data_IF_841488879237
#
_entry.id   IF_841488879237
#
_cell.length_a   1.000
_cell.length_b   1.000
_cell.length_c   1.000
_cell.angle_alpha   90.00
_cell.angle_beta   90.00
_cell.angle_gamma   90.00
#
_symmetry.space_group_name_H-M   'P 1'
#
loop_
_entity.id
_entity.type
_entity.pdbx_description
1 polymer ?
#
# COMPACT_ATOMS: atom_id res chain seq x y z
N UNK A 1 -53.82 -13.51 -41.62
CA UNK A 1 -53.15 -13.89 -40.53
C UNK A 1 -54.37 -12.95 -39.28
N UNK A 2 -55.21 -12.98 -38.68
CA UNK A 2 -55.73 -12.41 -37.45
C UNK A 2 -54.76 -11.55 -36.41
N UNK A 3 -55.46 -10.25 -36.55
CA UNK A 3 -54.66 -9.53 -35.45
C UNK A 3 -54.70 -10.33 -33.56
N UNK A 4 -55.43 -10.72 -33.94
CA UNK A 4 -55.40 -11.90 -32.54
C UNK A 4 -54.30 -12.50 -32.01
N UNK A 5 -53.29 -13.07 -33.24
CA UNK A 5 -52.34 -14.36 -33.57
C UNK A 5 -51.51 -12.95 -33.42
N UNK A 6 -51.42 -12.08 -33.78
CA UNK A 6 -49.93 -10.60 -34.27
C UNK A 6 -49.93 -10.69 -32.20
N UNK A 7 -50.65 -10.24 -31.74
CA UNK A 7 -51.15 -9.68 -30.41
C UNK A 7 -50.37 -10.73 -29.45
N UNK A 8 -50.47 -11.65 -29.23
CA UNK A 8 -50.01 -13.48 -28.71
C UNK A 8 -48.51 -13.43 -28.70
N UNK A 9 -48.48 -13.24 -30.43
CA UNK A 9 -46.29 -13.28 -30.61
C UNK A 9 -46.03 -12.16 -30.05
N UNK A 10 -46.25 -11.00 -30.05
CA UNK A 10 -45.39 -10.02 -29.45
C UNK A 10 -45.77 -9.58 -28.00
N UNK A 11 -46.62 -10.36 -27.46
CA UNK A 11 -46.98 -10.20 -26.31
C UNK A 11 -45.77 -11.66 -25.04
N UNK A 12 -45.60 -12.30 -26.21
CA UNK A 12 -45.00 -13.24 -26.19
C UNK A 12 -43.14 -12.96 -25.82
N UNK A 13 -43.06 -11.94 -26.92
CA UNK A 13 -41.55 -11.94 -27.33
C UNK A 13 -41.30 -10.66 -25.79
N UNK A 14 -42.29 -9.76 -25.93
CA UNK A 14 -42.04 -8.86 -25.00
C UNK A 14 -42.27 -9.51 -23.22
N UNK A 15 -42.89 -10.67 -22.96
CA UNK A 15 -42.60 -11.71 -21.85
C UNK A 15 -41.32 -12.13 -22.16
N UNK A 16 -40.60 -12.81 -22.66
CA UNK A 16 -39.30 -13.39 -23.01
C UNK A 16 -38.38 -12.40 -22.95
N UNK A 17 -38.53 -11.17 -23.63
CA UNK A 17 -37.41 -9.98 -23.43
C UNK A 17 -37.46 -9.31 -21.86
N UNK A 18 -38.24 -9.73 -20.91
CA UNK A 18 -38.66 -8.95 -19.97
C UNK A 18 -38.29 -9.99 -19.24
N UNK A 19 -38.39 -11.24 -18.69
CA UNK A 19 -37.74 -12.50 -18.38
C UNK A 19 -36.13 -12.75 -18.95
N UNK A 20 -35.55 -12.32 -19.67
CA UNK A 20 -34.61 -12.37 -19.98
C UNK A 20 -33.58 -11.32 -19.35
N UNK A 21 -34.27 -10.20 -19.51
CA UNK A 21 -33.87 -8.39 -18.87
C UNK A 21 -33.77 -9.26 -17.13
N UNK A 22 -34.81 -9.31 -16.52
CA UNK A 22 -35.12 -10.21 -15.19
C UNK A 22 -34.41 -11.24 -14.61
N UNK A 23 -33.88 -11.81 -15.09
CA UNK A 23 -32.96 -12.80 -15.27
C UNK A 23 -31.19 -12.52 -14.85
N UNK A 24 -31.07 -11.31 -15.42
CA UNK A 24 -29.75 -10.72 -15.82
C UNK A 24 -29.23 -10.17 -14.03
N UNK A 25 -30.36 -9.49 -13.87
CA UNK A 25 -30.27 -9.05 -12.15
C UNK A 25 -30.83 -9.72 -11.46
N UNK A 26 -31.76 -10.59 -11.34
CA UNK A 26 -31.78 -11.53 -10.24
C UNK A 26 -30.51 -12.76 -10.33
N UNK A 27 -29.90 -13.72 -11.42
CA UNK A 27 -28.98 -14.35 -11.39
C UNK A 27 -27.77 -14.05 -11.15
N UNK A 28 -27.24 -12.55 -11.74
CA UNK A 28 -26.02 -12.53 -11.84
C UNK A 28 -25.37 -12.40 -10.31
N UNK A 29 -23.98 -12.82 -9.82
CA UNK A 29 -23.67 -13.04 -8.73
C UNK A 29 -22.61 -11.64 -8.88
N UNK A 30 -22.87 -10.92 -7.54
CA UNK A 30 -22.03 -9.70 -7.50
C UNK A 30 -20.79 -9.92 -6.41
N UNK A 31 -20.20 -9.52 -7.01
CA UNK A 31 -18.58 -9.86 -7.16
C UNK A 31 -17.70 -8.29 -5.58
N UNK A 32 -16.56 -9.17 -5.30
CA UNK A 32 -16.34 -7.76 -4.68
C UNK A 32 -14.47 -7.92 -4.90
N UNK A 33 -14.19 -6.25 -4.98
CA UNK A 33 -13.09 -5.68 -5.69
C UNK A 33 -12.26 -5.56 -4.39
N UNK A 34 -10.54 -5.87 -4.93
CA UNK A 34 -9.50 -5.61 -4.09
C UNK A 34 -8.55 -5.05 -4.78
N UNK A 35 -7.41 -4.72 -4.03
CA UNK A 35 -6.56 -3.60 -4.45
C UNK A 35 -5.37 -4.71 -4.97
N UNK A 36 -4.17 -4.29 -6.14
CA UNK A 36 -3.92 -4.75 -6.80
C UNK A 36 -2.63 -4.29 -7.04
N UNK A 37 -1.43 -4.68 -6.80
CA UNK A 37 -0.28 -3.80 -7.32
C UNK A 37 -0.28 -2.81 -6.13
N UNK A 38 1.16 -1.92 -6.33
CA UNK A 38 1.43 -0.96 -5.43
C UNK A 38 0.34 0.24 -5.39
N UNK A 39 0.42 0.95 -4.40
CA UNK A 39 -0.15 2.42 -4.50
C UNK A 39 0.60 3.30 -4.35
N UNK A 40 -0.20 4.61 -4.01
CA UNK A 40 0.87 5.85 -4.80
C UNK A 40 -0.05 7.39 -3.55
N UNK A 41 1.06 7.83 -3.96
CA UNK A 41 0.46 9.25 -2.48
C UNK A 41 0.54 10.26 -3.22
N UNK A 42 0.24 11.24 -3.59
CA UNK A 42 -0.23 12.85 -3.83
C UNK A 42 -0.74 13.62 -2.79
N UNK A 43 0.58 14.56 -2.22
CA UNK A 43 -0.03 14.86 -0.69
C UNK A 43 -1.22 13.77 0.13
N UNK A 44 -2.16 14.53 0.34
CA UNK A 44 -3.22 13.56 1.04
C UNK A 44 -3.99 12.19 0.29
N UNK A 45 -4.03 12.61 -0.70
CA UNK A 45 -4.37 11.76 -1.86
C UNK A 45 -3.68 10.17 -1.69
N UNK A 46 -4.47 9.29 -1.28
CA UNK A 46 -3.71 7.86 -1.53
C UNK A 46 -4.52 7.25 -2.38
N UNK A 47 -3.61 6.54 -3.63
CA UNK A 47 -3.96 6.10 -4.81
C UNK A 47 -3.58 4.52 -5.00
N UNK A 48 -4.85 4.29 -5.14
CA UNK A 48 -4.61 2.22 -5.03
C UNK A 48 -5.30 1.41 -6.45
N UNK A 49 -4.75 1.13 -6.86
CA UNK A 49 -5.08 0.20 -8.25
C UNK A 49 -5.97 -0.60 -7.48
N UNK A 50 -6.89 -1.16 -8.42
CA UNK A 50 -8.37 -2.05 -7.76
C UNK A 50 -8.75 -2.73 -8.95
N UNK A 51 -8.69 -4.05 -8.62
CA UNK A 51 -9.36 -5.21 -9.67
C UNK A 51 -10.38 -5.47 -9.02
N UNK A 52 -11.44 -5.58 -9.79
CA UNK A 52 -13.00 -6.29 -9.97
C UNK A 52 -13.53 -7.24 -10.73
N UNK A 53 -13.65 -8.21 -10.44
CA UNK A 53 -14.40 -9.60 -11.31
C UNK A 53 -16.00 -9.14 -12.09
N UNK A 54 -16.16 -9.17 -13.28
CA UNK A 54 -17.84 -8.63 -13.36
C UNK A 54 -18.60 -9.21 -12.94
N UNK A 55 -19.83 -9.06 -12.76
CA UNK A 55 -20.61 -9.62 -12.20
C UNK A 55 -21.15 -11.12 -13.38
N UNK A 56 -20.90 -12.32 -13.24
CA UNK A 56 -21.39 -13.40 -14.26
C UNK A 56 -22.48 -14.23 -13.34
N UNK A 57 -23.03 -15.45 -15.19
CA UNK A 57 -23.86 -15.96 -14.75
C UNK A 57 -23.61 -17.27 -14.35
N UNK A 58 -23.78 -17.61 -12.96
CA UNK A 58 -23.28 -19.22 -12.28
C UNK A 58 -23.35 -20.37 -13.42
N UNK A 59 -22.13 -21.18 -13.80
CA UNK A 59 -22.52 -22.52 -14.30
C UNK A 59 -21.74 -23.81 -13.71
N UNK A 60 -22.11 -24.96 -13.57
CA UNK A 60 -21.59 -25.75 -12.66
C UNK A 60 -19.93 -26.32 -13.56
N UNK A 61 -19.74 -25.88 -14.85
CA UNK A 61 -18.66 -26.04 -15.09
C UNK A 61 -17.91 -24.31 -15.65
N UNK A 62 -18.10 -23.74 -14.67
CA UNK A 62 -17.50 -22.41 -15.06
C UNK A 62 -15.77 -22.89 -15.54
N UNK A 63 -15.55 -22.00 -16.58
CA UNK A 63 -14.16 -21.81 -16.79
C UNK A 63 -13.94 -20.54 -16.43
N UNK A 64 -12.74 -20.33 -15.52
CA UNK A 64 -12.28 -19.14 -15.00
C UNK A 64 -11.49 -18.44 -16.15
N UNK A 65 -11.04 -18.67 -17.35
CA UNK A 65 -10.28 -18.52 -18.46
C UNK A 65 -11.38 -17.10 -18.62
N UNK A 66 -12.32 -17.54 -19.14
CA UNK A 66 -13.10 -16.26 -19.55
C UNK A 66 -13.79 -15.30 -18.57
N UNK A 67 -13.34 -15.07 -17.48
CA UNK A 67 -14.12 -13.86 -16.61
C UNK A 67 -13.30 -12.96 -16.91
N UNK A 68 -14.16 -11.77 -16.76
CA UNK A 68 -13.84 -10.32 -17.44
C UNK A 68 -13.90 -9.47 -15.88
N UNK A 69 -12.90 -8.51 -15.79
CA UNK A 69 -12.75 -7.93 -14.64
C UNK A 69 -12.46 -6.20 -15.17
N UNK A 70 -13.12 -5.46 -14.36
CA UNK A 70 -13.21 -3.97 -14.60
C UNK A 70 -11.67 -3.76 -13.48
N UNK A 71 -11.31 -2.56 -14.10
CA UNK A 71 -9.91 -1.86 -13.57
C UNK A 71 -9.94 -0.21 -13.48
N UNK A 72 -9.67 -0.29 -12.00
CA UNK A 72 -9.82 1.28 -12.10
C UNK A 72 -8.98 1.93 -10.66
N UNK A 73 -8.96 2.87 -10.03
CA UNK A 73 -8.11 3.73 -8.96
C UNK A 73 -9.16 3.85 -7.75
N UNK A 74 -8.83 3.64 -6.70
CA UNK A 74 -9.50 3.56 -5.68
C UNK A 74 -8.85 5.07 -5.12
N UNK A 75 -9.45 6.49 -4.97
CA UNK A 75 -8.32 7.42 -4.45
C UNK A 75 -9.23 7.33 -2.76
N UNK A 76 -8.33 7.88 -2.29
CA UNK A 76 -8.58 7.67 -0.55
C UNK A 76 -8.06 8.96 0.17
N UNK A 77 -8.57 10.18 0.72
CA UNK A 77 -8.45 11.09 1.26
C UNK A 77 -7.44 10.93 2.68
N UNK A 78 -6.43 11.03 2.74
CA UNK A 78 -5.72 10.58 4.48
C UNK A 78 -6.20 11.52 5.38
N UNK A 79 -6.70 12.82 5.26
CA UNK A 79 -7.25 13.72 6.23
C UNK A 79 -8.57 13.47 6.57
N UNK A 80 -9.66 13.84 5.65
CA UNK A 80 -11.15 13.55 5.81
C UNK A 80 -11.74 12.06 5.83
N UNK A 81 -10.85 11.12 5.54
CA UNK A 81 -11.04 9.31 4.81
C UNK A 81 -12.20 9.31 4.15
N UNK A 82 -12.26 10.28 3.21
CA UNK A 82 -12.91 10.09 1.76
C UNK A 82 -12.65 9.13 0.87
N UNK A 83 -13.35 8.70 0.22
CA UNK A 83 -13.13 7.82 -0.89
C UNK A 83 -13.67 7.96 -1.79
N UNK A 84 -13.22 8.01 -3.56
CA UNK A 84 -13.68 8.07 -4.32
C UNK A 84 -13.01 6.87 -5.66
N UNK A 85 -14.03 6.25 -5.75
CA UNK A 85 -13.44 5.32 -7.39
C UNK A 85 -13.67 5.62 -8.41
N UNK A 86 -12.74 5.53 -9.70
CA UNK A 86 -12.46 6.01 -10.84
C UNK A 86 -12.71 4.51 -11.62
N UNK A 87 -13.57 4.40 -12.60
CA UNK A 87 -13.46 3.07 -13.53
C UNK A 87 -12.37 3.43 -14.46
N UNK A 88 -11.67 2.85 -14.81
CA UNK A 88 -10.51 2.94 -15.99
C UNK A 88 -11.08 2.12 -17.47
N UNK A 89 -11.44 0.97 -17.08
CA UNK A 89 -11.59 0.10 -18.18
C UNK A 89 -12.62 -1.17 -17.63
N UNK A 90 -13.35 -2.06 -18.56
CA UNK A 90 -14.57 -2.75 -18.73
C UNK A 90 -14.27 -4.16 -19.54
N UNK A 91 -14.44 -5.21 -18.74
CA UNK A 91 -14.41 -6.06 -19.76
C UNK A 91 -12.98 -6.93 -20.69
N UNK A 92 -11.66 -6.82 -18.87
CA UNK A 92 -10.45 -6.99 -19.31
C UNK A 92 -10.60 -8.52 -19.13
N UNK A 93 -9.65 -9.37 -19.90
CA UNK A 93 -9.08 -10.88 -19.03
C UNK A 93 -8.23 -10.97 -17.93
N UNK A 94 -8.24 -12.23 -17.38
CA UNK A 94 -7.15 -12.27 -16.45
C UNK A 94 -5.59 -11.77 -16.71
N UNK A 95 -5.26 -12.05 -18.13
CA UNK A 95 -4.04 -11.97 -18.45
C UNK A 95 -3.66 -10.38 -18.73
N UNK A 96 -5.01 -9.76 -18.75
CA UNK A 96 -4.35 -8.12 -18.57
C UNK A 96 -4.17 -7.57 -17.33
N UNK A 97 -4.38 -7.99 -16.27
CA UNK A 97 -4.91 -7.91 -14.95
C UNK A 97 -2.93 -7.60 -14.48
N UNK A 98 -2.16 -8.56 -15.31
CA UNK A 98 -0.82 -9.11 -14.96
C UNK A 98 -0.08 -7.83 -15.64
N UNK A 99 -0.50 -6.81 -15.89
CA UNK A 99 -0.26 -5.74 -16.91
C UNK A 99 -0.43 -4.37 -16.17
N UNK A 100 -1.47 -4.57 -15.14
CA UNK A 100 -1.63 -2.97 -14.70
C UNK A 100 -1.53 -2.51 -13.43
N UNK A 101 -0.97 -1.34 -13.40
CA UNK A 101 -0.34 -0.69 -12.48
C UNK A 101 -0.10 1.04 -12.24
N UNK A 102 0.11 0.89 -11.65
CA UNK A 102 0.27 2.47 -10.94
C UNK A 102 1.63 3.03 -11.95
N UNK A 103 1.71 3.78 -12.53
CA UNK A 103 2.99 3.39 -13.73
C UNK A 103 4.26 4.98 -12.83
N UNK A 104 3.13 6.40 -12.94
CA UNK A 104 3.70 7.25 -12.12
C UNK A 104 2.61 8.45 -11.72
N UNK A 105 3.46 9.38 -10.73
CA UNK A 105 2.31 10.40 -9.91
C UNK A 105 3.33 11.40 -10.05
N UNK A 106 2.14 12.98 -10.43
CA UNK A 106 3.01 14.17 -10.50
C UNK A 106 2.19 15.10 -10.27
N UNK A 107 1.77 15.87 -9.04
CA UNK A 107 0.98 16.88 -8.51
C UNK A 107 -0.41 16.24 -8.93
N UNK A 108 -1.67 16.50 -9.20
CA UNK A 108 -2.96 16.47 -9.28
C UNK A 108 -3.11 14.85 -10.70
N UNK A 109 -1.91 14.49 -10.95
CA UNK A 109 -2.06 13.45 -12.16
C UNK A 109 -1.49 12.01 -11.61
N UNK A 110 -2.18 11.13 -12.13
CA UNK A 110 -1.41 9.38 -12.08
C UNK A 110 -1.73 9.01 -13.85
N UNK A 111 -0.65 8.30 -13.73
CA UNK A 111 -0.44 7.20 -15.32
C UNK A 111 -0.22 5.94 -14.44
N UNK A 112 -1.57 4.93 -15.08
CA UNK A 112 -1.79 3.94 -15.04
C UNK A 112 -1.49 2.86 -16.15
N UNK A 113 -0.85 2.05 -16.19
CA UNK A 113 -1.07 1.06 -17.29
C UNK A 113 -2.51 0.42 -17.09
N UNK A 114 -2.85 0.15 -18.57
CA UNK A 114 -3.95 -0.66 -18.44
C UNK A 114 -4.01 -1.34 -19.97
N UNK A 115 -3.17 -2.12 -20.08
CA UNK A 115 -2.34 -2.35 -21.22
C UNK A 115 -2.11 -1.59 -22.41
N UNK A 116 -2.51 -0.07 -21.94
CA UNK A 116 -2.26 1.27 -22.53
C UNK A 116 -2.28 2.14 -21.43
N UNK A 117 -1.14 2.78 -21.27
CA UNK A 117 -1.29 4.19 -20.30
C UNK A 117 -2.43 5.15 -20.68
N UNK A 118 -2.68 5.00 -19.31
CA UNK A 118 -3.92 6.30 -19.08
C UNK A 118 -3.55 7.61 -18.34
N UNK A 119 -3.86 8.36 -18.31
CA UNK A 119 -3.55 9.48 -17.06
C UNK A 119 -4.80 10.00 -16.60
N UNK A 120 -5.21 9.92 -15.38
CA UNK A 120 -6.02 10.53 -14.11
C UNK A 120 -5.53 11.68 -13.44
N UNK A 121 -6.63 12.77 -13.88
CA UNK A 121 -6.68 13.84 -12.96
C UNK A 121 -7.37 13.38 -11.60
N UNK A 122 -6.66 13.63 -10.35
CA UNK A 122 -6.85 12.81 -8.87
C UNK A 122 -8.10 14.08 -8.30
N UNK A 123 -7.85 15.04 -8.93
CA UNK A 123 -8.95 16.14 -8.29
C UNK A 123 -10.65 16.24 -9.09
N UNK A 124 -10.28 16.38 -10.18
CA UNK A 124 -11.97 16.32 -11.17
C UNK A 124 -12.10 14.88 -11.28
N UNK A 125 -11.27 13.61 -11.14
CA UNK A 125 -11.70 12.62 -11.89
C UNK A 125 -11.49 12.13 -13.35
N UNK A 126 -11.54 13.28 -14.11
CA UNK A 126 -11.21 12.75 -15.72
C UNK A 126 -9.94 11.83 -15.87
N UNK A 127 -10.32 10.93 -17.21
CA UNK A 127 -9.55 10.50 -17.10
C UNK A 127 -9.40 10.45 -18.75
N UNK A 128 -8.43 10.65 -19.11
CA UNK A 128 -7.58 10.97 -20.24
C UNK A 128 -6.54 9.48 -21.09
N UNK A 129 -8.09 9.24 -22.09
CA UNK A 129 -7.04 7.72 -22.85
C UNK A 129 -6.17 7.95 -23.51
N UNK A 130 -5.37 7.12 -23.84
CA UNK A 130 -4.04 6.26 -24.37
C UNK A 130 -4.17 7.65 -26.03
N UNK A 131 -4.77 7.32 -27.03
CA UNK A 131 -5.31 8.24 -27.75
C UNK A 131 -4.91 9.62 -27.80
N UNK A 132 -4.74 10.59 -26.83
CA UNK A 132 -4.74 12.07 -26.69
C UNK A 132 -3.37 11.80 -26.30
N UNK A 133 -2.86 10.82 -25.22
CA UNK A 133 -1.66 10.81 -24.60
C UNK A 133 -0.49 10.78 -25.79
N UNK A 134 -0.51 10.10 -26.58
CA UNK A 134 -0.12 9.25 -27.87
C UNK A 134 0.24 11.03 -29.09
N UNK A 135 -0.83 12.17 -28.86
CA UNK A 135 -1.22 13.08 -29.42
C UNK A 135 -0.32 14.17 -28.99
N UNK A 136 -0.06 14.27 -27.57
CA UNK A 136 0.18 15.26 -26.83
C UNK A 136 1.38 14.45 -25.84
N UNK A 137 2.90 14.80 -26.51
CA UNK A 137 4.00 14.58 -25.63
C UNK A 137 4.35 15.13 -24.07
N UNK A 138 3.87 16.34 -24.03
CA UNK A 138 3.65 17.26 -22.50
C UNK A 138 2.33 16.29 -21.87
N UNK A 139 1.84 15.24 -22.16
CA UNK A 139 1.27 14.97 -21.06
C UNK A 139 1.80 13.11 -21.13
N UNK A 140 2.45 12.99 -21.69
CA UNK A 140 3.00 11.66 -21.35
C UNK A 140 3.76 11.60 -19.74
N UNK A 141 4.33 10.58 -19.15
CA UNK A 141 4.35 10.49 -18.18
C UNK A 141 5.66 10.60 -18.09
N UNK A 142 6.55 11.33 -16.83
CA UNK A 142 7.44 11.66 -16.03
C UNK A 142 8.61 11.01 -17.01
N UNK A 143 10.06 11.54 -16.82
CA UNK A 143 11.30 10.73 -17.58
C UNK A 143 11.86 9.47 -16.15
N UNK A 144 11.65 10.03 -15.22
CA UNK A 144 11.77 9.10 -14.02
C UNK A 144 10.49 8.68 -13.82
N UNK A 145 10.07 7.48 -14.95
CA UNK A 145 9.44 6.42 -14.47
C UNK A 145 9.60 5.79 -13.20
N UNK A 146 9.01 5.44 -12.75
CA UNK A 146 9.23 4.39 -11.26
C UNK A 146 9.19 2.77 -11.87
N UNK A 147 10.57 2.43 -11.47
CA UNK A 147 10.61 1.37 -12.37
C UNK A 147 9.88 0.04 -11.92
N UNK A 148 9.75 -1.34 -12.48
CA UNK A 148 8.62 -2.40 -12.16
C UNK A 148 9.92 -2.60 -10.95
N UNK A 149 10.91 -2.69 -10.18
CA UNK A 149 11.53 -2.66 -8.98
C UNK A 149 11.00 -1.67 -8.30
N UNK A 150 10.78 -0.47 -8.61
CA UNK A 150 9.91 0.70 -7.71
C UNK A 150 8.12 0.30 -7.25
N UNK A 151 7.83 -1.02 -8.31
CA UNK A 151 6.20 -1.22 -8.01
C UNK A 151 6.61 -2.64 -7.28
N UNK A 152 7.49 -3.22 -7.21
CA UNK A 152 7.43 -4.87 -6.76
C UNK A 152 6.54 -4.25 -5.45
N UNK A 153 5.55 -5.31 -4.64
CA UNK A 153 4.79 -5.43 -3.62
C UNK A 153 4.87 -6.13 -3.24
N UNK A 154 6.11 -6.90 -3.21
CA UNK A 154 6.96 -8.07 -2.61
C UNK A 154 7.37 -7.66 -1.58
N UNK A 155 7.60 -8.68 -0.37
CA UNK A 155 8.53 -8.53 0.66
C UNK A 155 10.00 -7.52 0.90
N UNK A 156 10.34 -7.46 -0.05
CA UNK A 156 12.00 -6.84 -0.85
C UNK A 156 11.75 -5.34 -0.86
N UNK A 157 10.23 -4.82 -1.49
CA UNK A 157 9.83 -3.75 -1.77
C UNK A 157 9.50 -3.11 -0.42
N UNK A 158 8.98 -3.46 0.28
CA UNK A 158 8.51 -3.19 2.08
C UNK A 158 9.53 -3.51 2.84
N UNK A 159 10.59 -3.86 2.76
CA UNK A 159 11.92 -3.80 3.25
C UNK A 159 12.63 -2.45 3.16
N UNK A 160 12.47 -2.10 1.87
CA UNK A 160 13.20 -1.23 1.31
C UNK A 160 13.00 0.17 1.77
N UNK A 161 11.84 -0.04 1.98
CA UNK A 161 11.48 1.59 3.41
C UNK A 161 11.81 1.19 4.56
N UNK A 162 12.41 0.00 4.96
CA UNK A 162 12.37 -0.11 6.45
C UNK A 162 14.04 0.10 6.75
N UNK A 163 14.27 0.86 7.70
CA UNK A 163 15.47 0.69 8.13
C UNK A 163 16.01 0.04 9.35
N UNK A 164 17.25 -0.61 10.19
CA UNK A 164 17.55 -1.21 11.00
C UNK A 164 17.95 -0.48 11.96
N UNK A 165 18.33 1.04 11.44
CA UNK A 165 18.78 2.55 12.39
C UNK A 165 19.00 3.54 11.37
N UNK A 166 19.25 4.74 11.75
CA UNK A 166 19.42 6.13 11.50
C UNK A 166 19.72 7.11 12.11
N UNK A 167 20.86 7.94 11.09
CA UNK A 167 20.99 9.24 12.00
C UNK A 167 19.62 10.11 12.75
N UNK A 168 19.55 10.48 14.06
CA UNK A 168 18.86 10.93 14.81
C UNK A 168 19.18 12.31 15.67
N UNK A 169 18.14 13.56 15.43
CA UNK A 169 18.93 14.91 16.20
C UNK A 169 20.03 15.07 15.61
N UNK A 170 20.85 15.01 15.14
CA UNK A 170 22.19 15.59 14.71
C UNK A 170 22.99 14.70 14.91
N UNK A 171 23.36 14.09 16.31
CA UNK A 171 24.50 13.65 16.68
C UNK A 171 24.24 11.94 17.31
N UNK A 172 22.95 11.87 16.89
CA UNK A 172 22.60 10.13 17.36
C UNK A 172 22.72 9.55 16.70
N UNK A 173 22.63 8.27 17.16
CA UNK A 173 22.21 7.15 15.83
C UNK A 173 21.51 6.16 16.90
N UNK A 174 19.85 6.09 16.68
CA UNK A 174 18.84 4.95 16.83
C UNK A 174 18.50 3.51 15.69
N UNK A 175 19.51 2.56 16.77
CA UNK A 175 19.03 1.98 16.09
C UNK A 175 17.49 0.45 16.69
N UNK A 176 17.09 -0.43 16.26
CA UNK A 176 16.33 -1.38 15.96
C UNK A 176 16.98 -3.31 15.81
N UNK A 177 17.91 -3.42 16.38
CA UNK A 177 19.10 -4.27 16.31
C UNK A 177 19.22 -5.56 16.61
N UNK A 178 19.39 -6.45 16.64
CA UNK A 178 19.79 -7.90 16.97
C UNK A 178 20.80 -7.43 17.63
N UNK A 179 21.17 -8.98 18.20
CA UNK A 179 22.44 -8.49 19.23
C UNK A 179 23.59 -8.94 18.66
N UNK A 180 23.48 -9.54 17.50
CA UNK A 180 24.42 -10.07 16.30
C UNK A 180 24.72 -8.62 15.39
N UNK A 181 23.58 -7.93 15.35
CA UNK A 181 24.04 -7.05 14.40
C UNK A 181 24.60 -5.89 14.89
N UNK A 182 24.63 -5.38 15.79
CA UNK A 182 25.22 -4.44 16.96
C UNK A 182 26.69 -4.93 17.04
N UNK A 183 27.28 -6.18 17.64
CA UNK A 183 28.25 -7.14 17.34
C UNK A 183 29.44 -6.60 16.20
N UNK A 184 28.38 -7.12 14.93
CA UNK A 184 29.18 -7.37 13.50
C UNK A 184 28.96 -5.83 13.01
N UNK A 185 28.07 -4.69 12.98
CA UNK A 185 27.71 -3.44 11.99
C UNK A 185 28.04 -2.24 12.78
N UNK A 186 28.08 -2.34 14.30
CA UNK A 186 28.54 -1.32 15.21
C UNK A 186 29.52 -0.71 16.03
N UNK A 187 30.78 -1.32 15.87
CA UNK A 187 31.43 -0.95 16.24
C UNK A 187 32.17 0.45 16.93
N UNK A 188 32.57 0.98 17.73
CA UNK A 188 33.37 1.95 18.41
C UNK A 188 34.15 2.34 17.10
N UNK A 189 33.96 3.71 16.64
CA UNK A 189 34.58 3.99 15.36
C UNK A 189 34.54 3.68 14.13
N UNK A 190 33.47 2.80 13.91
CA UNK A 190 32.90 2.13 12.37
C UNK A 190 32.47 3.23 12.54
N UNK A 191 32.29 3.52 11.02
CA UNK A 191 31.21 4.64 10.29
C UNK A 191 29.49 4.36 10.43
N UNK A 192 29.31 5.41 10.74
CA UNK A 192 27.62 5.20 11.06
C UNK A 192 26.63 5.44 9.99
N UNK A 193 26.17 4.78 9.49
CA UNK A 193 25.40 4.82 8.15
C UNK A 193 24.22 5.72 8.45
N UNK A 194 23.36 7.00 7.10
CA UNK A 194 22.66 7.93 7.71
C UNK A 194 20.98 6.99 7.47
N UNK A 195 20.90 5.94 7.09
CA UNK A 195 20.17 5.00 7.22
C UNK A 195 20.56 3.35 7.03
N UNK A 196 20.49 2.12 8.10
CA UNK A 196 21.36 1.26 8.62
C UNK A 196 20.40 0.11 6.80
N UNK A 197 20.90 -1.10 6.46
CA UNK A 197 20.12 -1.71 5.92
C UNK A 197 19.52 -2.90 7.16
N UNK A 198 18.05 -2.85 6.69
CA UNK A 198 16.67 -3.15 7.32
C UNK A 198 17.07 -5.16 6.84
N UNK A 199 17.05 -5.93 7.39
CA UNK A 199 16.65 -7.48 6.91
C UNK A 199 15.58 -8.41 7.80
N UNK A 200 14.74 -9.26 7.65
CA UNK A 200 14.02 -9.80 8.44
C UNK A 200 14.69 -11.04 9.54
N UNK A 201 14.35 -10.68 10.67
CA UNK A 201 14.93 -11.93 11.87
C UNK A 201 13.90 -12.14 12.08
N UNK A 202 14.04 -13.41 12.93
CA UNK A 202 13.31 -14.35 13.89
C UNK A 202 13.84 -14.04 15.28
N UNK A 203 14.89 -13.17 15.10
CA UNK A 203 15.62 -13.10 16.84
C UNK A 203 15.28 -11.80 17.25
N UNK A 204 13.89 -11.34 18.25
CA UNK A 204 13.76 -10.24 18.95
C UNK A 204 15.09 -8.89 18.44
N UNK A 205 14.47 -8.05 18.47
CA UNK A 205 15.31 -6.71 18.08
C UNK A 205 15.24 -5.61 19.15
N UNK A 206 16.27 -4.86 19.66
CA UNK A 206 16.10 -3.94 20.65
C UNK A 206 16.29 -2.95 20.40
N UNK A 207 16.02 -2.04 20.96
CA UNK A 207 16.07 -0.11 20.85
C UNK A 207 17.57 0.01 20.86
N UNK A 208 18.70 0.33 20.40
CA UNK A 208 20.08 1.13 20.74
C UNK A 208 20.42 2.08 20.46
N UNK A 209 20.82 3.06 21.35
CA UNK A 209 21.02 4.51 21.14
C UNK A 209 22.77 4.62 21.16
N UNK A 210 23.29 5.29 20.00
CA UNK A 210 24.54 5.27 20.02
C UNK A 210 24.67 7.45 20.52
N UNK A 211 25.48 7.82 20.92
CA UNK A 211 26.38 9.15 20.38
C UNK A 211 27.31 8.61 19.16
N UNK A 212 27.44 9.67 18.50
CA UNK A 212 28.57 10.00 17.16
C UNK A 212 29.23 10.77 17.46
N UNK A 213 30.11 10.58 16.73
CA UNK A 213 31.29 11.77 16.71
C UNK A 213 31.28 12.04 15.46
N UNK A 214 31.84 13.49 15.28
CA UNK A 214 32.13 14.21 14.04
C UNK A 214 33.51 13.99 13.31
N UNK A 215 33.51 13.29 12.42
CA UNK A 215 34.60 12.40 11.68
C UNK A 215 34.67 13.48 10.18
N UNK A 216 35.91 13.00 9.33
CA UNK A 216 36.53 14.12 8.59
C UNK A 216 35.55 13.32 7.09
N UNK A 217 35.33 11.91 7.19
CA UNK A 217 34.17 10.96 6.08
C UNK A 217 32.76 11.25 6.47
N UNK A 218 33.24 11.45 7.63
CA UNK A 218 31.07 11.44 8.33
C UNK A 218 31.00 11.07 9.69
N UNK A 219 29.78 10.83 10.51
CA UNK A 219 29.35 10.25 11.48
C UNK A 219 30.17 9.12 11.67
N UNK A 220 30.10 8.49 13.17
CA UNK A 220 31.27 7.35 13.44
C UNK A 220 30.75 7.06 14.71
N UNK A 221 30.03 5.73 15.04
CA UNK A 221 30.05 5.27 16.75
C UNK A 221 31.22 5.58 17.66
N UNK A 222 30.35 6.43 18.34
CA UNK A 222 31.63 7.10 19.44
C UNK A 222 31.18 5.90 20.70
N UNK A 223 29.88 5.71 21.24
CA UNK A 223 29.57 5.47 22.34
C UNK A 223 28.25 4.64 22.67
N UNK A 224 27.93 4.09 22.76
CA UNK A 224 26.57 3.06 23.62
C UNK A 224 25.89 4.20 24.54
N UNK A 225 24.76 4.45 24.43
CA UNK A 225 24.46 5.53 25.59
C UNK A 225 23.19 4.82 25.98
N UNK A 226 22.28 3.85 25.43
CA UNK A 226 21.63 3.13 25.67
C UNK A 226 20.68 1.55 25.30
N UNK A 227 20.66 0.59 26.28
CA UNK A 227 19.95 -0.36 25.35
C UNK A 227 18.77 -0.63 25.97
N UNK A 228 17.32 -0.90 24.85
CA UNK A 228 16.37 -0.58 25.71
C UNK A 228 16.18 -2.73 26.31
N UNK A 229 14.98 -2.87 26.76
CA UNK A 229 15.39 -4.09 27.51
C UNK A 229 13.96 -5.07 27.06
N UNK A 230 13.02 -4.18 26.15
CA UNK A 230 11.64 -4.60 25.23
C UNK A 230 12.46 -5.13 24.18
N UNK A 231 11.59 -6.17 23.82
CA UNK A 231 11.70 -6.76 22.34
C UNK A 231 10.97 -7.06 21.21
N UNK A 232 11.24 -6.48 19.81
CA UNK A 232 10.73 -6.03 19.11
C UNK A 232 10.75 -7.12 17.66
N UNK A 233 9.84 -7.73 17.36
CA UNK A 233 9.68 -8.57 16.87
C UNK A 233 9.18 -8.02 14.96
N UNK A 234 10.80 -8.89 14.33
CA UNK A 234 10.94 -8.09 13.15
C UNK A 234 10.95 -6.54 13.32
N UNK A 235 11.14 -5.67 14.04
CA UNK A 235 11.19 -4.39 14.37
C UNK A 235 12.34 -3.56 13.41
N UNK A 236 11.54 -2.36 12.45
CA UNK A 236 12.91 -1.34 12.07
C UNK A 236 11.85 0.14 12.10
N UNK A 237 12.77 0.76 11.23
CA UNK A 237 12.36 2.45 11.36
C UNK A 237 12.08 2.29 10.10
N UNK A 238 11.11 3.41 9.61
CA UNK A 238 10.32 3.53 8.53
C UNK A 238 11.77 4.86 7.89
N UNK A 239 11.84 4.60 6.31
CA UNK A 239 12.32 5.87 5.70
C UNK A 239 11.35 6.37 5.11
N UNK A 240 11.71 8.28 4.51
CA UNK A 240 10.94 8.79 4.11
C UNK A 240 11.17 8.56 2.25
N UNK A 241 11.90 7.59 1.90
CA UNK A 241 11.25 6.79 0.47
C UNK A 241 12.31 5.83 0.76
N UNK A 242 11.98 5.07 -0.75
CA UNK A 242 12.80 3.87 -0.89
C UNK A 242 14.76 3.88 -0.52
N UNK A 243 15.54 3.31 -0.11
CA UNK A 243 16.58 3.53 0.52
C UNK A 243 17.17 5.04 0.94
N UNK A 244 16.42 5.49 1.15
CA UNK A 244 16.14 7.11 1.89
C UNK A 244 16.86 6.98 3.50
N UNK A 245 16.99 8.44 3.70
CA UNK A 245 16.35 8.92 5.06
C UNK A 245 15.62 8.21 5.55
N UNK A 246 15.56 8.22 7.28
CA UNK A 246 14.49 8.02 8.17
C UNK A 246 13.88 8.79 8.00
N UNK A 247 11.85 8.34 8.41
CA UNK A 247 11.28 9.28 8.06
C UNK A 247 11.03 10.20 9.49
N UNK A 248 11.56 11.32 9.61
CA UNK A 248 10.89 12.17 10.42
C UNK A 248 9.77 12.29 10.38
N UNK A 249 8.88 11.95 11.55
CA UNK A 249 7.48 12.43 11.85
C UNK A 249 7.03 13.76 12.50
N UNK A 250 6.58 14.76 12.60
CA UNK A 250 5.71 15.79 12.88
C UNK A 250 5.83 15.45 14.69
N UNK A 251 6.16 16.56 15.42
CA UNK A 251 6.11 16.58 16.65
C UNK A 251 7.28 15.80 17.38
N UNK A 252 8.48 15.59 15.87
CA UNK A 252 9.69 14.91 16.74
C UNK A 252 10.04 14.04 16.52
N UNK A 253 10.38 12.77 15.89
CA UNK A 253 10.22 11.63 15.97
C UNK A 253 10.42 10.38 15.28
N UNK A 254 10.50 9.32 15.00
CA UNK A 254 10.73 8.39 14.06
C UNK A 254 10.05 7.31 14.07
N UNK A 255 8.85 6.55 12.88
CA UNK A 255 8.08 5.37 13.01
C UNK A 255 8.95 4.51 12.48
N UNK A 256 8.56 3.63 14.00
CA UNK A 256 9.01 2.35 14.01
C UNK A 256 7.58 0.90 13.59
N UNK A 257 8.13 0.00 13.15
CA UNK A 257 7.23 -0.81 13.14
C UNK A 257 7.80 -2.32 13.39
N UNK A 258 7.06 -2.78 14.08
CA UNK A 258 7.18 -4.48 14.36
C UNK A 258 6.01 -5.27 14.77
N UNK A 259 6.22 -6.86 14.68
CA UNK A 259 4.92 -7.67 15.02
C UNK A 259 4.80 -7.58 16.99
N UNK A 260 3.27 -7.83 16.64
CA UNK A 260 3.24 -8.02 18.47
C UNK A 260 3.81 -9.05 18.98
N UNK A 261 3.92 -10.63 17.94
CA UNK A 261 4.60 -11.45 18.48
C UNK A 261 5.64 -12.20 17.44
N UNK A 262 6.13 -13.25 17.97
CA UNK A 262 6.94 -13.69 16.61
C UNK A 262 5.86 -14.52 15.61
N UNK A 263 6.42 -14.33 14.27
CA UNK A 263 5.39 -15.16 13.53
C UNK A 263 4.61 -15.63 12.79
N UNK A 264 3.50 -15.80 12.41
CA UNK A 264 2.27 -16.27 12.00
C UNK A 264 0.91 -15.17 13.12
N UNK A 265 0.28 -15.04 12.29
CA UNK A 265 -1.63 -14.24 13.33
C UNK A 265 -0.78 -13.69 13.82
N UNK A 266 -0.11 -12.97 13.86
CA UNK A 266 0.70 -11.51 14.71
C UNK A 266 -0.03 -10.07 14.14
N UNK A 267 -0.17 -9.03 14.57
CA UNK A 267 -0.62 -7.64 13.86
C UNK A 267 0.88 -6.74 14.06
N UNK A 268 0.59 -5.98 13.25
CA UNK A 268 1.72 -4.99 13.22
C UNK A 268 1.39 -3.56 14.11
N UNK A 269 2.46 -3.63 14.84
CA UNK A 269 2.52 -2.54 16.03
C UNK A 269 2.91 -1.45 15.05
N UNK A 270 2.15 0.31 15.01
CA UNK A 270 3.07 1.47 14.73
C UNK A 270 3.74 2.10 16.69
N UNK A 271 4.64 2.46 16.07
CA UNK A 271 5.47 3.30 17.48
C UNK A 271 5.86 3.87 17.14
N UNK A 272 5.55 5.86 17.75
CA UNK A 272 6.74 7.11 17.45
C UNK A 272 7.69 6.73 18.41
N UNK A 273 9.12 6.76 17.79
CA UNK A 273 10.26 7.05 19.05
C UNK A 273 10.53 8.03 18.97
N UNK A 274 11.22 8.56 20.16
CA UNK A 274 12.20 9.91 20.37
C UNK A 274 13.72 9.77 19.64
N UNK A 275 14.51 10.39 20.29
CA UNK A 275 15.99 10.61 19.80
C UNK A 275 16.76 10.06 21.05
N UNK A 276 15.86 9.44 21.75
CA UNK A 276 16.55 8.95 22.60
C UNK A 276 16.09 7.48 22.72
N UNK A 277 15.10 7.15 21.69
CA UNK A 277 14.75 5.45 21.86
C UNK A 277 13.41 5.58 22.97
N UNK A 278 13.15 6.20 23.18
CA UNK A 278 12.22 6.51 24.48
C UNK A 278 10.26 5.87 23.20
N UNK A 279 9.54 5.42 23.84
CA UNK A 279 8.33 5.55 22.59
C UNK A 279 7.24 6.40 23.30
N UNK A 280 7.01 7.18 22.57
CA UNK A 280 6.08 8.16 22.78
C UNK A 280 4.72 8.04 22.57
N UNK A 281 4.38 7.02 21.76
CA UNK A 281 2.63 6.47 21.69
C UNK A 281 3.48 5.43 21.27
N UNK A 282 2.01 4.36 21.08
CA UNK A 282 2.24 2.73 19.95
C UNK A 282 0.89 2.48 19.98
N UNK A 283 0.69 2.20 19.38
CA UNK A 283 -0.67 1.54 18.70
C UNK A 283 -0.59 0.30 17.55
N UNK A 284 -1.71 -0.81 18.06
CA UNK A 284 -1.67 -1.62 16.68
C UNK A 284 -2.49 -1.14 15.50
N UNK A 285 -2.37 -2.01 14.50
CA UNK A 285 -2.50 -1.46 12.88
C UNK A 285 -3.58 -2.24 12.72
N UNK A 286 -3.64 -3.44 13.48
CA UNK A 286 -4.73 -4.76 12.80
C UNK A 286 -4.20 -4.90 11.75
N UNK A 287 -3.22 -4.44 11.15
CA UNK A 287 -2.46 -5.31 9.85
C UNK A 287 -1.76 -6.24 9.92
N UNK A 288 -2.16 -7.96 9.40
CA UNK A 288 -1.13 -8.79 10.18
C UNK A 288 0.45 -8.93 9.04
N UNK A 289 -0.26 -8.88 7.89
CA UNK A 289 1.08 -8.45 6.49
C UNK A 289 0.92 -6.70 5.91
N UNK A 290 1.89 -6.20 5.34
CA UNK A 290 1.98 -5.56 5.16
C UNK A 290 2.23 -5.18 3.88
N UNK A 291 1.87 -4.39 2.59
CA UNK A 291 1.82 -4.74 1.74
C UNK A 291 2.65 -3.27 0.66
N UNK A 292 2.36 -2.42 1.76
CA UNK A 292 2.79 -1.20 1.29
C UNK A 292 2.79 -0.13 2.24
N UNK A 293 4.17 0.36 2.37
CA UNK A 293 4.39 1.45 3.59
C UNK A 293 4.51 3.04 2.45
N UNK A 294 3.48 4.19 3.21
CA UNK A 294 3.42 5.48 2.25
C UNK A 294 3.68 6.48 3.21
N UNK A 295 5.32 6.95 3.19
CA UNK A 295 5.79 7.52 4.55
C UNK A 295 4.99 8.78 4.09
N UNK A 296 4.50 9.48 4.81
CA UNK A 296 4.38 11.14 5.30
C UNK A 296 4.84 11.19 6.51
N UNK A 297 5.21 12.86 6.95
CA UNK A 297 5.62 13.26 8.35
C UNK A 297 4.67 13.41 9.28
N UNK A 298 3.27 13.49 8.46
CA UNK A 298 1.98 13.82 9.09
C UNK A 298 0.82 12.93 9.28
N UNK A 299 0.79 11.67 8.54
CA UNK A 299 -0.36 10.78 8.01
C UNK A 299 0.29 10.12 7.29
N UNK A 300 1.65 9.12 7.76
CA UNK A 300 2.30 7.89 7.24
C UNK A 300 0.92 6.97 7.16
N UNK A 301 0.86 6.34 5.88
CA UNK A 301 -0.15 5.21 6.00
C UNK A 301 0.38 3.63 5.57
N UNK A 302 -0.08 2.77 5.66
CA UNK A 302 0.14 1.53 5.45
C UNK A 302 -1.08 0.89 5.14
N UNK A 303 -0.80 0.01 3.66
CA UNK A 303 -1.72 -0.98 3.06
C UNK A 303 -1.17 -1.98 3.28
N UNK A 304 -2.30 -3.28 3.76
CA UNK A 304 -1.64 -4.48 4.17
C UNK A 304 -2.86 -5.65 4.19
N UNK A 305 -3.09 -6.16 4.92
CA UNK A 305 -3.59 -7.31 4.70
C UNK A 305 -4.32 -8.00 6.70
N UNK A 306 -5.55 -8.03 7.06
CA UNK A 306 -5.72 -8.43 8.36
C UNK A 306 -5.29 -9.75 8.64
N UNK A 307 -4.43 -10.25 10.46
CA UNK A 307 -4.72 -11.41 10.39
C UNK A 307 -5.15 -12.69 10.12
N UNK A 308 -4.70 -13.60 9.08
CA UNK A 308 -5.27 -14.67 9.09
C UNK A 308 -5.93 -15.44 10.11
N UNK A 309 -7.07 -15.64 9.41
CA UNK A 309 -8.08 -16.50 10.36
C UNK A 309 -8.51 -17.32 9.47
N UNK A 310 -8.55 -18.73 9.58
CA UNK A 310 -8.90 -20.08 9.67
C UNK A 310 -10.47 -20.26 8.38
N UNK A 311 -10.51 -20.23 7.28
CA UNK A 311 -11.58 -20.32 6.30
C UNK A 311 -12.31 -19.13 6.68
N UNK A 312 -11.20 -18.16 6.63
CA UNK A 312 -11.83 -16.62 5.82
C UNK A 312 -10.38 -15.87 4.80
N UNK A 313 -11.16 -15.53 4.12
CA UNK A 313 -10.22 -14.44 3.34
C UNK A 313 -9.47 -13.49 4.18
N UNK A 314 -8.82 -12.90 3.75
CA UNK A 314 -8.51 -12.08 4.82
C UNK A 314 -8.58 -10.34 4.38
N UNK A 315 -8.94 -9.38 4.61
CA UNK A 315 -9.63 -8.13 4.23
C UNK A 315 -8.05 -7.20 4.51
N UNK A 316 -8.29 -6.67 2.58
CA UNK A 316 -7.23 -5.84 3.15
C UNK A 316 -7.67 -4.89 3.56
N UNK A 317 -6.94 -3.92 3.92
CA UNK A 317 -7.44 -2.47 4.70
C UNK A 317 -5.91 -1.33 4.38
N UNK A 318 -6.69 -0.43 4.79
CA UNK A 318 -5.69 0.91 4.48
C UNK A 318 -5.71 1.34 5.89
N UNK A 319 -4.47 1.55 6.70
CA UNK A 319 -4.65 2.68 7.76
C UNK A 319 -3.66 3.38 7.85
N UNK A 320 -4.38 4.88 8.42
CA UNK A 320 -3.69 5.70 8.16
C UNK A 320 -3.49 6.16 10.06
N UNK A 321 -1.93 6.90 10.32
CA UNK A 321 -1.75 7.11 11.76
C UNK A 321 -1.43 8.58 12.03
N UNK A 322 -1.98 9.00 12.70
CA UNK A 322 -1.75 10.58 13.06
C UNK A 322 -0.56 10.75 13.84
N UNK A 323 0.57 11.39 13.18
CA UNK A 323 1.95 11.17 14.08
C UNK A 323 2.08 11.65 15.01
N UNK A 324 1.26 12.75 15.37
CA UNK A 324 1.02 13.39 16.78
C UNK A 324 0.71 12.48 17.97
N UNK A 325 -0.85 11.79 18.12
CA UNK A 325 -1.08 11.17 18.62
C UNK A 325 -1.41 9.61 18.77
N UNK A 326 -0.91 9.26 17.60
CA UNK A 326 -1.03 7.78 17.30
C UNK A 326 -2.27 7.40 16.79
N UNK A 327 -3.01 7.89 17.05
CA UNK A 327 -4.36 7.13 16.52
C UNK A 327 -4.28 6.61 14.92
N UNK A 328 -5.27 5.97 14.75
CA UNK A 328 -5.20 5.57 13.66
C UNK A 328 -6.83 5.02 13.32
N UNK A 329 -6.48 5.52 11.52
CA UNK A 329 -8.18 5.20 10.96
C UNK A 329 -7.62 3.80 10.16
N UNK A 330 -8.63 3.45 9.92
CA UNK A 330 -8.59 1.87 9.11
C UNK A 330 -10.05 2.07 8.19
N UNK A 331 -9.81 1.50 6.88
CA UNK A 331 -10.72 1.58 5.98
C UNK A 331 -10.52 0.21 5.02
N UNK A 332 -11.78 -0.40 4.55
CA UNK A 332 -11.92 -1.18 4.23
C UNK A 332 -11.24 -1.26 2.70
N UNK A 333 -10.66 -1.73 2.04
CA UNK A 333 -10.23 -1.69 0.81
C UNK A 333 -11.14 -2.86 -0.24
N UNK A 334 -12.26 -3.26 0.47
CA UNK A 334 -13.05 -3.94 -0.59
C UNK A 334 -14.13 -3.12 -1.01
N UNK A 335 -14.03 -3.70 -2.35
CA UNK A 335 -15.28 -3.23 -3.08
C UNK A 335 -16.51 -3.52 -3.31
N UNK A 336 -17.60 -3.15 -2.35
CA UNK A 336 -19.40 -3.62 -2.70
C UNK A 336 -19.90 -3.12 -3.70
N UNK A 337 -20.78 -4.12 -4.76
CA UNK A 337 -21.74 -3.35 -5.80
C UNK A 337 -23.19 -3.67 -4.84
#
# INVERSE_FOLDING_TARGET
MSFVVLGIVVMGALGLIAFALLQKHVLQIRTTGGPSGASLRSGTTIVTMMTRLEPYIPSLNRDHANDLFSLGILLHDAESGDSRYIELAKGRSQSALGMCKLAAIEGDFVWVDTPETMRVNLVSGEVIGPDVLQGDPSLVPPKKQRTLADFATDEDATIRYMASGGVVGGNRWLGILTQDQVESECRQGDRAPAAGNYSLSNQPRRIYVWSLSKGPSGPTFRKLDSKGSEGFFGGGLVRSGRDAELLELVGKGWLELHHTKPYRKSSIVAARLGSEGQVVWETDTGIGEVQDILPDPKLPALIGRRPQVPDKVSEPILVVIDAETGKVSTHSLWMHE
#
